data_IF_327198551484
#
_entry.id   IF_327198551484
#
_cell.length_a   1.000
_cell.length_b   1.000
_cell.length_c   1.000
_cell.angle_alpha   90.00
_cell.angle_beta   90.00
_cell.angle_gamma   90.00
#
_symmetry.space_group_name_H-M   'P 1'
#
loop_
_entity.id
_entity.type
_entity.pdbx_description
1 polymer ?
#
# COMPACT_ATOMS: atom_id res chain seq x y z
N UNK A 1 1.16 -13.43 2.10
CA UNK A 1 -0.51 -13.50 2.10
C UNK A 1 -0.51 -12.36 1.18
N UNK A 2 -1.39 -12.39 -0.07
CA UNK A 2 -1.59 -11.13 -1.41
C UNK A 2 -2.23 -10.87 -1.49
N UNK A 3 -2.04 -9.07 -1.73
CA UNK A 3 -3.33 -8.13 -1.29
C UNK A 3 -3.28 -7.17 -2.63
N UNK A 4 -4.16 -6.52 -3.41
CA UNK A 4 -3.91 -5.51 -3.88
C UNK A 4 -4.05 -3.74 -3.74
N UNK A 5 -3.49 -3.07 -3.43
CA UNK A 5 -3.11 -2.20 -2.66
C UNK A 5 -3.08 -0.78 -3.69
N UNK A 6 -4.43 0.27 -3.60
CA UNK A 6 -4.22 1.11 -4.24
C UNK A 6 -3.41 2.18 -3.23
N UNK A 7 -2.83 3.15 -4.32
CA UNK A 7 -2.26 4.54 -3.69
C UNK A 7 -2.70 5.59 -4.12
N UNK A 8 -3.08 6.49 -3.23
CA UNK A 8 -4.20 7.78 -4.13
C UNK A 8 -3.03 8.85 -3.33
N UNK A 9 -3.68 10.40 -4.38
CA UNK A 9 -2.98 11.46 -3.53
C UNK A 9 -4.25 11.62 -2.45
N UNK A 10 -3.83 12.05 -1.61
CA UNK A 10 -4.37 12.59 -0.30
C UNK A 10 -5.52 13.68 -0.65
N UNK A 11 -4.98 14.98 -1.53
CA UNK A 11 -5.35 15.77 -1.69
C UNK A 11 -5.78 15.31 -3.23
N UNK A 12 -7.35 15.57 -3.71
CA UNK A 12 -8.13 14.91 -4.73
C UNK A 12 -8.24 13.41 -4.94
N UNK A 13 -7.69 12.82 -4.26
CA UNK A 13 -8.07 10.95 -3.84
C UNK A 13 -7.90 10.36 -5.55
N UNK A 14 -6.76 11.30 -6.53
CA UNK A 14 -6.74 10.61 -7.40
C UNK A 14 -5.80 9.23 -7.42
N UNK A 15 -5.95 8.40 -7.91
CA UNK A 15 -4.95 7.21 -8.21
C UNK A 15 -3.81 7.58 -8.34
N UNK A 16 -2.89 7.10 -8.26
CA UNK A 16 -1.54 7.67 -8.65
C UNK A 16 -1.13 6.30 -9.11
N UNK A 17 -1.12 4.95 -8.05
CA UNK A 17 -1.20 3.54 -8.74
C UNK A 17 -1.46 2.53 -8.07
N UNK A 18 -1.65 1.00 -8.46
CA UNK A 18 -2.13 -0.15 -7.77
C UNK A 18 -0.80 -1.10 -7.51
N UNK A 19 -0.49 -1.44 -6.25
CA UNK A 19 0.08 -2.68 -6.29
C UNK A 19 -0.30 -4.03 -5.88
N UNK A 20 0.62 -4.91 -6.16
CA UNK A 20 0.15 -6.16 -5.77
C UNK A 20 0.99 -6.81 -4.78
N UNK A 21 0.85 -6.55 -3.82
CA UNK A 21 1.96 -6.63 -2.16
C UNK A 21 1.95 -8.14 -1.92
N UNK A 22 2.96 -8.68 -1.44
CA UNK A 22 2.99 -10.54 -0.54
C UNK A 22 4.02 -9.98 0.50
N UNK A 23 2.95 -9.95 1.73
CA UNK A 23 4.02 -10.26 2.69
C UNK A 23 3.64 -11.59 3.06
N UNK A 24 5.04 -11.71 3.83
CA UNK A 24 5.48 -13.06 4.68
C UNK A 24 4.52 -13.49 5.77
N UNK A 25 3.64 -14.73 5.49
CA UNK A 25 2.33 -15.22 6.13
C UNK A 25 2.45 -16.25 7.14
N UNK A 26 3.54 -16.69 8.19
CA UNK A 26 4.04 -17.71 8.62
C UNK A 26 3.28 -17.85 10.09
N UNK A 27 3.71 -18.71 10.91
CA UNK A 27 3.34 -19.03 12.35
C UNK A 27 3.74 -17.45 13.57
N UNK A 28 4.60 -16.89 13.03
CA UNK A 28 4.85 -15.61 13.85
C UNK A 28 4.23 -14.49 13.19
N UNK A 29 4.28 -14.05 11.80
CA UNK A 29 3.55 -13.13 11.58
C UNK A 29 2.58 -12.86 10.52
N UNK A 30 1.22 -12.76 11.12
CA UNK A 30 -0.29 -12.48 10.42
C UNK A 30 -0.45 -10.88 9.90
N UNK A 31 0.04 -10.91 8.54
CA UNK A 31 -0.24 -9.03 8.31
C UNK A 31 -1.31 -8.61 8.29
N UNK A 32 -1.99 -7.62 8.81
CA UNK A 32 -3.03 -7.13 8.77
C UNK A 32 -2.99 -6.20 7.71
N UNK A 33 -4.47 -5.27 7.42
CA UNK A 33 -4.53 -4.44 6.27
C UNK A 33 -3.62 -3.27 6.38
N UNK A 34 -3.04 -2.38 7.73
CA UNK A 34 -2.45 -2.02 7.58
C UNK A 34 -1.17 -1.74 7.71
N UNK A 35 -0.31 -3.26 7.47
CA UNK A 35 0.86 -3.78 6.88
C UNK A 35 0.79 -3.46 5.15
N UNK A 36 -0.30 -4.38 4.69
CA UNK A 36 -0.29 -4.01 3.47
C UNK A 36 -0.12 -2.26 2.59
N UNK A 37 -1.18 -1.47 3.49
CA UNK A 37 -1.01 -0.23 3.25
C UNK A 37 0.55 0.35 3.58
N UNK A 38 0.82 0.28 4.52
CA UNK A 38 2.39 0.32 5.03
C UNK A 38 3.81 0.44 4.18
N UNK A 39 3.12 -0.89 3.32
CA UNK A 39 4.22 -1.47 2.29
C UNK A 39 4.29 -0.67 1.15
N UNK A 40 3.33 -0.35 0.72
CA UNK A 40 2.42 0.48 -0.62
C UNK A 40 2.57 1.87 -0.61
N UNK A 41 3.03 2.55 0.60
CA UNK A 41 3.38 3.54 0.96
C UNK A 41 4.69 3.57 0.89
N UNK A 42 5.60 2.86 1.22
CA UNK A 42 7.21 2.37 1.20
C UNK A 42 7.57 2.30 0.38
N UNK A 43 7.18 1.34 -0.70
CA UNK A 43 7.28 0.87 -2.15
C UNK A 43 7.06 2.25 -3.22
N UNK A 44 5.95 3.34 -2.82
CA UNK A 44 5.90 4.25 -3.39
C UNK A 44 7.03 5.55 -3.19
N UNK A 45 8.00 5.42 -2.53
CA UNK A 45 9.21 6.35 -2.29
C UNK A 45 9.96 5.41 -3.08
N UNK A 46 10.16 3.95 -2.98
CA UNK A 46 11.43 3.55 -3.97
C UNK A 46 10.98 4.12 -5.32
N UNK A 47 9.84 4.25 -5.64
CA UNK A 47 9.43 3.93 -7.56
C UNK A 47 9.06 5.56 -7.40
N UNK A 48 9.57 6.32 -6.39
CA UNK A 48 9.67 8.08 -6.61
C UNK A 48 8.19 8.83 -7.17
N UNK A 49 7.02 7.83 -6.50
CA UNK A 49 5.43 8.11 -7.05
C UNK A 49 5.05 9.33 -6.44
N UNK A 50 5.09 9.78 -5.59
CA UNK A 50 4.90 10.77 -4.91
C UNK A 50 5.78 11.17 -3.26
N UNK A 51 5.59 12.25 -2.62
CA UNK A 51 6.03 12.29 -0.90
C UNK A 51 5.28 11.43 0.03
N UNK A 52 5.62 10.75 1.03
CA UNK A 52 4.96 9.58 1.57
C UNK A 52 3.68 10.49 2.33
N UNK A 53 3.93 12.01 2.77
CA UNK A 53 3.06 12.67 3.61
C UNK A 53 1.77 13.30 2.76
N UNK A 54 2.02 12.90 1.35
CA UNK A 54 1.10 13.60 0.04
C UNK A 54 0.65 12.52 -0.31
N UNK A 55 0.84 11.27 0.07
CA UNK A 55 -0.04 9.53 -0.54
C UNK A 55 -0.72 8.75 0.65
N UNK A 56 -2.07 8.39 0.29
CA UNK A 56 -2.51 7.56 1.19
C UNK A 56 -2.82 5.71 0.39
N UNK A 57 -2.64 5.22 1.27
CA UNK A 57 -2.58 3.60 0.66
C UNK A 57 -4.02 2.71 0.62
N UNK A 58 -4.51 2.29 0.18
CA UNK A 58 -5.85 1.23 0.96
C UNK A 58 -5.81 0.39 -0.06
N UNK A 59 -5.76 -0.83 0.34
CA UNK A 59 -6.23 -2.57 0.12
C UNK A 59 -7.57 -2.54 -0.49
N UNK A 60 -7.87 -3.38 -1.40
CA UNK A 60 -9.05 -3.31 -2.07
C UNK A 60 -9.58 -4.68 -1.46
N UNK A 61 -10.84 -4.31 -0.63
CA UNK A 61 -11.81 -4.78 -0.02
C UNK A 61 -12.30 -5.51 -0.86
N UNK A 62 -12.29 -6.71 -1.62
CA UNK A 62 -13.46 -7.13 -2.71
C UNK A 62 -14.31 -8.10 -1.64
#
# INVERSE_FOLDING_TARGET
MKRVVDVFKKHGRELVWTYVIDLQNDDEFHPGQLDFEAEALRLSQVDKRGLPNELSARVRLN
#
